data_IF_926169273915
#
_entry.id   IF_926169273915
#
_cell.length_a   1.000
_cell.length_b   1.000
_cell.length_c   1.000
_cell.angle_alpha   90.00
_cell.angle_beta   90.00
_cell.angle_gamma   90.00
#
_symmetry.space_group_name_H-M   'P 1'
#
loop_
_entity.id
_entity.type
_entity.pdbx_description
1 polymer ?
#
# COMPACT_ATOMS: atom_id res chain seq x y z
N UNK A 1 3.76 5.69 -17.72
CA UNK A 1 2.93 5.82 -19.05
C UNK A 1 1.39 6.32 -18.08
N UNK A 2 0.68 7.17 -18.97
CA UNK A 2 -0.80 7.39 -18.81
C UNK A 2 -1.56 7.02 -19.85
N UNK A 3 -2.26 5.95 -19.76
CA UNK A 3 -3.00 5.37 -20.97
C UNK A 3 -4.77 6.08 -20.98
N UNK A 4 -5.27 6.08 -21.69
CA UNK A 4 -6.66 6.56 -22.31
C UNK A 4 -7.35 8.13 -21.60
N UNK A 5 -5.86 8.33 -21.77
CA UNK A 5 -6.25 9.93 -21.67
C UNK A 5 -7.27 10.57 -22.36
N UNK A 6 -8.13 11.60 -22.33
CA UNK A 6 -8.88 12.02 -23.29
C UNK A 6 -9.06 14.16 -22.72
N UNK A 7 -9.65 14.91 -23.33
CA UNK A 7 -9.83 15.98 -22.96
C UNK A 7 -10.88 16.38 -22.23
N UNK A 8 -11.45 14.84 -21.68
CA UNK A 8 -12.48 15.40 -20.28
C UNK A 8 -12.26 15.23 -18.95
N UNK A 9 -10.50 14.84 -19.21
CA UNK A 9 -9.65 14.55 -17.96
C UNK A 9 -8.79 15.46 -17.43
N UNK A 10 -9.34 16.06 -16.36
CA UNK A 10 -8.57 17.15 -15.33
C UNK A 10 -7.59 16.82 -14.59
N UNK A 11 -6.69 17.89 -14.14
CA UNK A 11 -5.87 17.19 -13.08
C UNK A 11 -6.20 16.38 -11.71
N UNK A 12 -6.92 16.48 -11.62
CA UNK A 12 -7.41 16.04 -10.12
C UNK A 12 -7.64 14.67 -10.81
N UNK A 13 -8.08 14.06 -11.89
CA UNK A 13 -7.37 12.84 -12.78
C UNK A 13 -6.41 12.29 -12.96
N UNK A 14 -5.58 13.23 -13.40
CA UNK A 14 -3.55 12.63 -13.49
C UNK A 14 -3.45 12.83 -12.12
N UNK A 15 -3.72 13.35 -10.80
CA UNK A 15 -3.06 13.58 -9.51
C UNK A 15 -3.41 11.63 -9.07
N UNK A 16 -5.27 11.38 -9.58
CA UNK A 16 -5.95 10.19 -8.51
C UNK A 16 -4.99 8.76 -9.45
N UNK A 17 -4.53 8.68 -10.61
CA UNK A 17 -4.16 7.97 -11.57
C UNK A 17 -2.71 7.48 -10.87
N UNK A 18 -1.99 8.21 -10.65
CA UNK A 18 -0.51 8.39 -9.84
C UNK A 18 -1.31 7.55 -8.22
N UNK A 19 -1.82 7.87 -7.82
CA UNK A 19 -2.17 7.30 -6.33
C UNK A 19 -3.19 5.94 -6.65
N UNK A 20 -3.52 5.44 -7.45
CA UNK A 20 -4.03 4.27 -8.19
C UNK A 20 -2.73 3.92 -8.38
N UNK A 21 -2.18 3.96 -9.58
CA UNK A 21 -0.81 3.23 -9.61
C UNK A 21 -0.10 2.54 -8.57
N UNK A 22 -0.07 3.84 -7.51
CA UNK A 22 0.63 2.43 -6.70
C UNK A 22 0.36 1.95 -5.70
N UNK A 23 -1.41 1.84 -5.50
CA UNK A 23 -2.26 1.23 -5.24
C UNK A 23 -2.09 -0.42 -6.04
N UNK A 24 -2.26 -0.61 -7.38
CA UNK A 24 -2.03 -1.65 -7.98
C UNK A 24 -0.56 -1.82 -7.52
N UNK A 25 0.35 -1.67 -7.37
CA UNK A 25 1.49 -1.84 -7.20
C UNK A 25 1.29 -2.51 -5.64
N UNK A 26 1.04 -2.46 -4.55
CA UNK A 26 0.83 -3.16 -3.78
C UNK A 26 -0.16 -3.74 -4.30
N UNK A 27 -1.15 -4.03 -4.82
CA UNK A 27 -2.52 -5.14 -5.14
C UNK A 27 -1.05 -6.37 -5.99
N UNK A 28 -0.44 -6.02 -6.70
CA UNK A 28 0.32 -6.80 -7.39
C UNK A 28 1.51 -7.59 -6.49
N UNK A 29 1.64 -6.96 -5.20
CA UNK A 29 2.59 -7.69 -4.17
C UNK A 29 2.27 -8.54 -3.38
N UNK A 30 0.70 -8.13 -2.95
CA UNK A 30 -0.49 -8.83 -2.15
C UNK A 30 -0.37 -10.34 -3.30
N UNK A 31 -0.79 -9.92 -4.54
CA UNK A 31 -0.83 -10.90 -5.35
C UNK A 31 -0.02 -12.29 -5.18
N UNK A 32 1.47 -11.63 -5.00
CA UNK A 32 2.73 -12.30 -5.63
C UNK A 32 2.71 -13.23 -3.80
N UNK A 33 2.22 -12.66 -2.65
CA UNK A 33 2.33 -13.11 -1.71
C UNK A 33 1.47 -14.57 -1.59
N UNK A 34 0.47 -14.40 -2.27
CA UNK A 34 -0.54 -15.13 -2.38
C UNK A 34 -0.54 -16.24 -2.76
N UNK A 35 0.30 -16.02 -4.12
CA UNK A 35 0.74 -17.07 -4.81
C UNK A 35 1.83 -17.96 -4.31
N UNK A 36 2.64 -17.59 -3.58
CA UNK A 36 3.11 -17.95 -2.52
C UNK A 36 3.03 -18.96 -0.73
N UNK A 37 1.54 -18.86 -0.78
CA UNK A 37 0.62 -19.24 -0.15
C UNK A 37 0.25 -18.29 1.36
N UNK A 38 0.70 -17.20 1.27
CA UNK A 38 0.57 -16.28 2.27
C UNK A 38 -0.51 -15.33 2.29
N UNK A 39 -1.62 -15.53 3.11
CA UNK A 39 -3.20 -15.05 2.89
C UNK A 39 -2.41 -13.13 4.05
N UNK A 40 -2.49 -12.41 3.16
CA UNK A 40 -2.58 -10.93 3.53
C UNK A 40 -3.90 -10.83 4.12
N UNK A 41 -3.83 -10.10 5.92
CA UNK A 41 -5.26 -10.00 6.19
C UNK A 41 -5.60 -8.62 6.47
N UNK A 42 -3.93 -7.91 6.39
CA UNK A 42 -4.36 -6.71 6.64
C UNK A 42 -2.94 -5.95 6.20
N UNK A 43 -3.29 -4.77 5.77
CA UNK A 43 -1.99 -3.27 5.16
C UNK A 43 -1.82 -2.14 6.32
N UNK A 44 -0.35 -2.12 6.45
CA UNK A 44 -0.04 -1.38 7.75
C UNK A 44 0.74 -0.16 7.03
N UNK A 45 -0.12 1.14 6.94
CA UNK A 45 0.53 1.95 5.94
C UNK A 45 1.54 3.18 6.95
N UNK A 46 2.54 3.29 6.54
CA UNK A 46 3.59 3.65 7.32
C UNK A 46 4.38 5.03 6.44
N UNK A 47 5.09 6.17 7.10
CA UNK A 47 5.47 7.13 6.47
C UNK A 47 5.05 8.35 6.06
N UNK A 48 5.10 9.13 5.51
CA UNK A 48 4.51 10.41 4.71
C UNK A 48 2.89 10.35 4.30
N UNK A 49 3.05 9.04 3.42
CA UNK A 49 2.07 8.86 2.33
C UNK A 49 0.54 8.22 3.54
N UNK A 50 1.01 7.49 4.43
CA UNK A 50 -0.27 7.49 5.91
C UNK A 50 -1.05 8.27 6.18
N UNK A 51 -0.87 9.75 5.63
CA UNK A 51 -1.45 10.76 6.22
C UNK A 51 -2.36 11.08 5.71
N UNK A 52 -2.59 10.72 4.23
CA UNK A 52 -3.35 10.91 3.23
C UNK A 52 -4.70 10.09 3.10
N UNK A 53 -5.70 10.39 4.31
CA UNK A 53 -6.98 9.74 3.98
C UNK A 53 -7.42 9.29 2.54
N UNK A 54 -7.31 10.19 1.96
CA UNK A 54 -7.99 9.48 0.33
C UNK A 54 -6.90 8.72 -0.07
N UNK A 55 -5.99 8.73 -0.02
CA UNK A 55 -4.89 7.86 -0.15
C UNK A 55 -4.99 6.14 0.66
N UNK A 56 -4.84 6.17 1.63
CA UNK A 56 -5.04 5.33 2.24
C UNK A 56 -6.84 4.34 2.02
N UNK A 57 -7.64 4.77 1.68
CA UNK A 57 -8.90 4.70 1.09
C UNK A 57 -8.71 3.71 -0.27
N UNK A 58 -7.96 4.42 -1.15
CA UNK A 58 -7.62 4.04 -2.46
C UNK A 58 -7.14 2.86 -2.61
N UNK A 59 -5.70 2.61 -1.45
CA UNK A 59 -5.35 1.58 -1.83
C UNK A 59 -6.19 0.10 -0.74
N UNK A 60 -7.06 0.86 0.16
CA UNK A 60 -7.57 0.09 0.91
C UNK A 60 -8.86 -1.16 -0.21
N UNK A 61 -9.31 -0.23 -0.90
CA UNK A 61 -10.53 -0.46 -2.03
C UNK A 61 -10.08 -1.30 -3.29
N UNK A 62 -8.42 -0.62 -3.52
CA UNK A 62 -8.17 -1.52 -4.28
C UNK A 62 -7.50 -2.74 -4.16
N UNK A 63 -6.98 -3.09 -3.15
CA UNK A 63 -6.86 -4.42 -2.50
C UNK A 63 -7.48 -4.77 -1.78
N UNK A 64 -8.87 -4.83 -1.41
CA UNK A 64 -9.88 -4.95 -0.64
C UNK A 64 -9.78 -5.73 0.42
N UNK A 65 -8.12 -5.46 1.18
CA UNK A 65 -8.49 -5.39 2.87
C UNK A 65 -8.15 -4.23 3.41
N UNK A 66 -8.17 -4.57 4.47
CA UNK A 66 -8.42 -2.98 5.77
C UNK A 66 -6.82 -3.14 6.25
N UNK A 67 -6.87 -1.30 5.58
CA UNK A 67 -5.73 -0.40 6.08
C UNK A 67 -5.59 0.20 7.40
N UNK A 68 -4.52 -0.09 8.08
CA UNK A 68 -4.24 0.52 9.42
C UNK A 68 -3.05 1.52 9.40
N UNK A 69 -3.02 3.07 9.59
CA UNK A 69 -2.11 3.57 10.26
C UNK A 69 -2.02 3.89 11.44
N UNK A 70 -0.35 3.96 12.24
CA UNK A 70 -0.55 3.41 13.40
C UNK A 70 0.29 5.34 13.84
N UNK A 71 0.38 5.23 14.84
CA UNK A 71 0.82 6.38 16.03
C UNK A 71 2.64 7.11 15.40
N UNK A 72 3.29 6.27 14.90
CA UNK A 72 4.39 6.42 14.65
C UNK A 72 4.65 6.38 12.79
N UNK A 73 5.07 7.74 12.83
CA UNK A 73 5.11 7.96 11.31
C UNK A 73 6.58 7.81 10.99
N UNK A 74 7.73 7.39 11.82
CA UNK A 74 8.95 7.60 11.17
C UNK A 74 9.72 5.59 12.14
N UNK A 75 8.94 5.08 10.93
CA UNK A 75 9.26 3.09 11.15
C UNK A 75 10.43 3.05 11.24
N UNK A 76 11.82 3.68 10.87
CA UNK A 76 13.07 2.96 11.10
C UNK A 76 13.53 3.57 12.41
N UNK A 77 13.08 4.78 13.05
CA UNK A 77 13.66 5.00 14.15
C UNK A 77 13.27 4.43 15.04
N UNK A 78 11.73 3.76 15.15
CA UNK A 78 10.71 2.87 16.06
C UNK A 78 11.39 1.82 15.97
N UNK A 79 12.04 1.25 14.95
CA UNK A 79 12.34 0.07 15.02
C UNK A 79 13.70 -0.34 15.52
N UNK A 80 14.64 1.01 15.27
CA UNK A 80 15.89 0.84 16.09
C UNK A 80 15.93 1.17 17.76
N UNK A 81 14.94 1.98 17.70
CA UNK A 81 14.42 2.06 19.45
C UNK A 81 14.06 0.96 19.76
N UNK A 82 12.86 -0.03 19.05
CA UNK A 82 12.57 -1.33 19.55
C UNK A 82 13.61 -2.34 19.88
N UNK A 83 14.82 -2.43 19.12
CA UNK A 83 15.87 -2.91 18.85
C UNK A 83 17.14 -3.09 20.04
N UNK A 84 17.32 -1.80 20.04
CA UNK A 84 18.30 -1.02 21.02
C UNK A 84 17.38 -1.73 22.12
N UNK A 85 16.19 -1.33 22.84
CA UNK A 85 15.35 -1.84 23.81
C UNK A 85 15.57 -2.90 24.75
N UNK A 86 15.20 -4.36 23.24
CA UNK A 86 15.19 -5.20 23.54
C UNK A 86 17.21 -5.91 23.86
N UNK A 87 18.47 -5.01 23.13
CA UNK A 87 19.72 -5.81 23.85
C UNK A 87 19.88 -4.97 24.66
N UNK A 88 19.26 -3.84 25.50
CA UNK A 88 19.68 -3.19 26.80
C UNK A 88 18.63 -3.84 28.09
N UNK A 89 17.96 -4.96 27.70
CA UNK A 89 17.12 -5.88 28.28
C UNK A 89 15.99 -4.86 29.02
N UNK A 90 15.63 -3.70 28.41
CA UNK A 90 14.08 -3.33 28.84
C UNK A 90 13.05 -3.94 28.36
N UNK A 91 12.82 -4.51 27.23
CA UNK A 91 12.10 -5.20 26.75
C UNK A 91 12.14 -6.84 26.58
N UNK A 92 11.44 -7.75 27.25
CA UNK A 92 11.95 -8.82 27.38
C UNK A 92 11.81 -10.06 25.43
N UNK A 93 11.25 -8.95 25.13
CA UNK A 93 10.82 -10.09 23.35
C UNK A 93 10.58 -8.83 22.18
N UNK A 94 10.84 -9.00 21.39
CA UNK A 94 10.78 -7.87 20.28
C UNK A 94 9.07 -7.78 20.00
N UNK A 95 8.47 -8.96 20.50
CA UNK A 95 6.73 -9.20 20.24
C UNK A 95 6.12 -7.43 21.42
N UNK A 96 6.70 -8.11 22.76
CA UNK A 96 6.60 -7.17 23.82
C UNK A 96 6.58 -6.06 23.35
N UNK A 97 7.67 -5.44 23.11
CA UNK A 97 8.34 -4.16 22.54
C UNK A 97 7.41 -3.94 21.56
N UNK A 98 7.15 -4.22 20.26
CA UNK A 98 5.78 -4.15 19.02
C UNK A 98 4.68 -4.08 19.56
N UNK A 99 4.33 -4.18 20.28
CA UNK A 99 2.81 -4.31 21.05
C UNK A 99 2.48 -3.18 22.07
N UNK A 100 3.75 -3.21 23.04
CA UNK A 100 3.88 -1.59 23.29
C UNK A 100 3.95 -0.33 23.25
N UNK A 101 4.67 -0.06 21.74
CA UNK A 101 5.30 0.72 20.71
C UNK A 101 4.64 0.71 20.03
N UNK A 102 3.96 0.20 19.15
CA UNK A 102 3.21 0.41 18.15
C UNK A 102 1.53 0.02 18.33
N UNK A 103 1.25 2.04 18.52
CA UNK A 103 -0.39 1.49 18.35
C UNK A 103 -1.26 2.01 16.96
N UNK A 104 -2.37 1.37 16.78
CA UNK A 104 -3.27 1.39 15.50
C UNK A 104 -4.21 2.58 16.03
N UNK A 105 -3.88 3.58 14.78
CA UNK A 105 -4.19 4.70 15.20
C UNK A 105 -5.86 5.44 14.18
N UNK A 106 -5.82 4.12 13.42
CA UNK A 106 -6.90 4.23 12.26
C UNK A 106 -6.98 3.14 11.18
N UNK A 107 -8.06 3.10 11.13
CA UNK A 107 -8.52 1.86 10.43
C UNK A 107 -9.21 1.96 8.78
N UNK A 108 -8.86 1.74 8.29
CA UNK A 108 -9.94 1.94 6.91
C UNK A 108 -9.88 1.14 6.34
N UNK A 109 -11.54 0.55 6.12
CA UNK A 109 -11.90 -0.93 5.72
C UNK A 109 -12.62 0.02 3.93
N UNK A 110 -12.37 -1.26 3.32
CA UNK A 110 -12.50 -1.29 1.74
C UNK A 110 -14.21 -1.18 1.67
N UNK A 111 -14.40 0.06 0.63
CA UNK A 111 -15.51 0.50 0.01
C UNK A 111 -15.93 -0.60 -0.92
N UNK A 112 -16.45 -1.74 -0.91
CA UNK A 112 -16.96 -2.89 -1.68
C UNK A 112 -18.12 -2.55 -3.15
N UNK A 113 -18.66 -1.40 -2.77
CA UNK A 113 -18.64 -0.87 -4.12
C UNK A 113 -17.78 -0.45 -4.96
N UNK A 114 -16.95 -0.06 -4.75
CA UNK A 114 -15.61 0.21 -5.70
C UNK A 114 -15.15 -1.06 -5.98
N UNK A 115 -15.14 -1.80 -6.05
CA UNK A 115 -14.69 -3.52 -6.05
C UNK A 115 -14.53 -3.53 -7.50
N UNK A 116 -15.68 -3.67 -8.37
CA UNK A 116 -15.40 -4.45 -9.67
C UNK A 116 -14.65 -3.24 -10.38
N UNK A 117 -15.13 -1.90 -10.27
CA UNK A 117 -14.44 -0.64 -10.87
C UNK A 117 -12.64 -0.83 -10.57
N UNK A 118 -12.37 -1.14 -9.43
CA UNK A 118 -10.72 -1.46 -9.31
C UNK A 118 -10.19 -2.55 -9.80
N UNK A 119 -11.06 -3.51 -9.55
CA UNK A 119 -10.61 -4.69 -10.68
C UNK A 119 -10.26 -4.90 -11.92
N UNK A 120 -11.30 -4.04 -12.89
CA UNK A 120 -11.22 -3.90 -14.21
C UNK A 120 -9.88 -2.82 -14.40
N UNK A 121 -9.78 -1.84 -13.40
CA UNK A 121 -8.64 -0.88 -13.65
C UNK A 121 -6.98 -1.93 -13.32
N UNK A 122 -7.05 -2.79 -12.40
CA UNK A 122 -6.07 -3.36 -11.90
C UNK A 122 -5.93 -4.45 -13.13
N UNK A 123 -6.84 -5.22 -13.74
CA UNK A 123 -6.39 -5.83 -15.21
C UNK A 123 -6.24 -5.07 -16.16
N UNK A 124 -6.38 -3.91 -16.71
CA UNK A 124 -5.57 -2.82 -17.67
C UNK A 124 -4.22 -2.64 -17.39
N UNK A 125 -4.16 -2.08 -15.89
CA UNK A 125 -2.69 -2.10 -15.48
C UNK A 125 -1.93 -3.53 -15.63
N UNK A 126 -2.36 -4.32 -15.27
CA UNK A 126 -1.45 -5.79 -15.70
C UNK A 126 -1.35 -6.09 -17.21
N UNK A 127 -2.32 -5.80 -17.75
CA UNK A 127 -1.97 -5.75 -19.25
C UNK A 127 -0.87 -4.97 -19.32
N UNK A 128 -1.19 -3.69 -19.75
CA UNK A 128 -0.10 -2.48 -20.21
C UNK A 128 1.50 -2.17 -19.40
N UNK A 129 1.24 -3.31 -18.09
CA UNK A 129 3.11 -3.46 -17.42
C UNK A 129 3.50 -4.71 -18.54
N UNK A 130 2.38 -5.73 -19.04
CA UNK A 130 3.21 -6.43 -19.73
C UNK A 130 3.44 -6.53 -21.21
N UNK A 131 2.87 -5.88 -21.53
CA UNK A 131 3.08 -4.64 -22.98
C UNK A 131 4.10 -4.01 -23.12
N UNK A 132 4.48 -2.81 -22.24
CA UNK A 132 5.38 -1.97 -21.87
C UNK A 132 6.93 -2.94 -21.41
N UNK A 133 6.85 -4.22 -21.05
CA UNK A 133 8.01 -4.80 -20.74
C UNK A 133 9.25 -4.91 -21.71
N UNK A 134 9.22 -5.10 -22.69
CA UNK A 134 9.85 -4.96 -23.77
C UNK A 134 10.44 -3.50 -23.59
N UNK A 135 9.70 -2.11 -23.51
CA UNK A 135 9.55 -0.65 -24.01
C UNK A 135 10.97 -0.72 -22.86
N UNK A 136 10.12 -0.94 -21.35
CA UNK A 136 11.35 -0.10 -19.92
C UNK A 136 12.36 -1.02 -20.39
N UNK A 137 12.79 -2.05 -20.96
CA UNK A 137 13.98 -3.29 -20.78
C UNK A 137 14.65 -2.29 -21.63
N UNK A 138 14.28 -1.95 -22.52
CA UNK A 138 15.32 -0.99 -23.83
C UNK A 138 15.91 0.26 -23.60
N UNK A 139 15.05 0.85 -22.65
CA UNK A 139 15.55 2.49 -22.00
C UNK A 139 16.49 2.19 -20.48
N UNK A 140 16.76 1.25 -20.57
CA UNK A 140 18.14 1.41 -19.12
C UNK A 140 19.17 0.82 -20.18
#
# INVERSE_FOLDING_TARGET
>A
VWFGFTLQHTRAHFMRSVMESLGYIVKRNIDSLADMGIEVKEIRSLGGGSKSDVWNQIKSDICQIPLETVNSIEAASLGAAILAGKATGIFKNLNEAAESMVQVKKRTLPNTGNKTVYEDGYEMYRKLFGDLDQCFKKSI
#
